data_IF_999678182366
#
_entry.id   IF_999678182366
#
_cell.length_a   1.000
_cell.length_b   1.000
_cell.length_c   1.000
_cell.angle_alpha   90.00
_cell.angle_beta   90.00
_cell.angle_gamma   90.00
#
_symmetry.space_group_name_H-M   'P 1'
#
loop_
_entity.id
_entity.type
_entity.pdbx_description
1 polymer ?
#
# COMPACT_ATOMS: atom_id res chain seq x y z
N UNK A 1 -49.64 -90.59 57.61
CA UNK A 1 -49.56 -90.70 56.37
C UNK A 1 -48.31 -89.59 55.27
N UNK A 2 -47.41 -90.32 54.31
CA UNK A 2 -46.27 -89.38 54.23
C UNK A 2 -46.10 -88.17 53.87
N UNK A 3 -45.26 -86.94 53.94
CA UNK A 3 -44.94 -85.87 53.52
C UNK A 3 -43.64 -85.55 53.55
N UNK A 4 -42.61 -86.25 53.21
CA UNK A 4 -41.24 -86.06 53.07
C UNK A 4 -41.01 -85.18 51.79
N UNK A 5 -41.31 -83.99 51.94
CA UNK A 5 -40.68 -82.85 51.25
C UNK A 5 -39.07 -82.64 50.62
N UNK A 6 -39.05 -83.41 49.37
CA UNK A 6 -37.27 -82.97 49.11
C UNK A 6 -37.38 -81.74 49.16
N UNK A 7 -36.52 -81.25 49.31
CA UNK A 7 -35.59 -79.88 49.18
C UNK A 7 -34.46 -80.06 48.18
N UNK A 8 -34.71 -80.20 47.18
CA UNK A 8 -33.61 -80.34 45.57
C UNK A 8 -32.55 -79.12 45.93
N UNK A 9 -31.55 -79.42 46.46
CA UNK A 9 -30.58 -78.35 46.61
C UNK A 9 -30.25 -77.65 44.99
N UNK A 10 -30.50 -76.10 45.16
CA UNK A 10 -30.40 -75.52 44.05
C UNK A 10 -28.64 -74.87 44.23
N UNK A 11 -27.94 -75.60 44.62
CA UNK A 11 -26.08 -75.02 45.10
C UNK A 11 -25.58 -74.35 44.03
N UNK A 12 -25.97 -74.56 42.44
CA UNK A 12 -25.12 -74.49 40.96
C UNK A 12 -25.68 -73.25 40.62
N UNK A 13 -26.93 -72.82 40.66
CA UNK A 13 -27.98 -71.56 40.15
C UNK A 13 -27.31 -70.09 40.69
N UNK A 14 -26.96 -70.02 41.76
CA UNK A 14 -26.47 -68.78 42.59
C UNK A 14 -25.10 -68.31 41.98
N UNK A 15 -24.20 -69.09 41.87
CA UNK A 15 -23.09 -69.51 41.33
C UNK A 15 -22.55 -68.70 39.84
N UNK A 16 -23.70 -68.69 38.64
CA UNK A 16 -23.83 -68.84 37.59
C UNK A 16 -24.30 -67.21 37.18
N UNK A 17 -25.34 -66.95 38.22
CA UNK A 17 -26.20 -65.80 38.10
C UNK A 17 -25.01 -64.64 38.76
N UNK A 18 -24.49 -64.79 39.73
CA UNK A 18 -23.08 -63.98 40.65
C UNK A 18 -22.05 -63.94 38.85
N UNK A 19 -21.82 -64.87 38.53
CA UNK A 19 -20.46 -64.81 37.08
C UNK A 19 -21.37 -63.81 36.41
N UNK A 20 -22.50 -64.22 35.84
CA UNK A 20 -23.36 -63.09 35.09
C UNK A 20 -23.11 -61.54 35.32
N UNK A 21 -23.68 -61.87 36.53
CA UNK A 21 -23.43 -60.09 36.66
C UNK A 21 -22.52 -59.17 36.82
N UNK A 22 -21.44 -60.24 37.40
CA UNK A 22 -20.20 -60.00 37.70
C UNK A 22 -19.97 -59.45 36.33
N UNK A 23 -19.69 -60.81 35.32
CA UNK A 23 -19.30 -60.14 33.49
C UNK A 23 -20.20 -58.79 32.83
N UNK A 24 -21.44 -58.83 33.27
CA UNK A 24 -21.61 -57.87 33.07
C UNK A 24 -21.22 -56.67 33.47
N UNK A 25 -21.62 -56.50 34.40
CA UNK A 25 -20.44 -55.35 35.28
C UNK A 25 -18.93 -54.77 34.81
N UNK A 26 -18.26 -56.25 34.69
CA UNK A 26 -17.12 -55.69 34.01
C UNK A 26 -17.29 -55.14 32.97
N UNK A 27 -18.10 -55.43 31.83
CA UNK A 27 -17.90 -55.25 29.98
C UNK A 27 -18.32 -53.59 30.43
N UNK A 28 -19.26 -53.24 31.35
CA UNK A 28 -19.75 -51.83 31.08
C UNK A 28 -18.86 -50.99 31.90
N UNK A 29 -18.26 -51.26 33.02
CA UNK A 29 -16.88 -50.59 33.39
C UNK A 29 -15.62 -50.50 32.36
N UNK A 30 -15.22 -51.36 31.24
CA UNK A 30 -14.69 -51.32 30.28
C UNK A 30 -15.45 -50.52 28.84
N UNK A 31 -16.31 -50.65 29.23
CA UNK A 31 -16.77 -49.84 27.82
C UNK A 31 -16.64 -48.09 28.44
N UNK A 32 -17.11 -47.68 29.69
CA UNK A 32 -17.09 -46.66 30.22
C UNK A 32 -15.70 -46.10 30.00
N UNK A 33 -14.98 -46.67 30.56
CA UNK A 33 -13.07 -46.21 30.41
C UNK A 33 -12.80 -45.84 28.76
N UNK A 34 -13.18 -46.88 27.98
CA UNK A 34 -13.04 -46.80 26.75
C UNK A 34 -13.72 -45.54 25.92
N UNK A 35 -14.50 -45.43 26.56
CA UNK A 35 -15.46 -44.11 25.71
C UNK A 35 -14.71 -42.87 26.80
N UNK A 36 -14.28 -42.81 27.71
CA UNK A 36 -13.59 -41.58 28.38
C UNK A 36 -12.30 -41.29 27.50
N UNK A 37 -11.60 -42.60 27.29
CA UNK A 37 -10.14 -42.43 26.26
C UNK A 37 -10.31 -41.89 25.15
N UNK A 38 -11.68 -42.02 24.24
CA UNK A 38 -11.75 -41.80 22.90
C UNK A 38 -12.32 -39.88 23.12
N UNK A 39 -12.67 -39.84 24.14
CA UNK A 39 -13.28 -38.41 24.56
C UNK A 39 -12.49 -37.76 24.82
N UNK A 40 -11.04 -37.94 25.59
CA UNK A 40 -10.04 -37.21 25.39
C UNK A 40 -9.01 -37.31 24.40
N UNK A 41 -9.04 -38.10 23.45
CA UNK A 41 -8.33 -38.20 22.33
C UNK A 41 -9.04 -37.12 21.16
N UNK A 42 -10.50 -37.43 21.23
CA UNK A 42 -10.97 -36.07 20.60
C UNK A 42 -10.91 -34.89 21.14
N UNK A 43 -11.10 -34.79 22.01
CA UNK A 43 -10.69 -33.70 22.84
C UNK A 43 -9.45 -32.84 22.57
N UNK A 44 -8.09 -33.57 22.63
CA UNK A 44 -7.02 -33.59 22.31
C UNK A 44 -6.68 -33.38 20.90
N UNK A 45 -7.28 -33.78 19.73
CA UNK A 45 -7.20 -33.21 18.70
C UNK A 45 -7.57 -32.32 17.93
N UNK A 46 -9.18 -31.88 19.06
CA UNK A 46 -9.63 -30.87 18.47
C UNK A 46 -9.09 -29.39 18.87
N UNK A 47 -8.97 -29.71 20.43
CA UNK A 47 -7.73 -28.44 20.99
C UNK A 47 -6.21 -28.52 20.17
N UNK A 48 -5.88 -29.54 19.30
CA UNK A 48 -4.52 -29.19 18.60
C UNK A 48 -4.82 -28.59 16.96
N UNK A 49 -5.83 -29.03 16.75
CA UNK A 49 -6.54 -28.69 15.42
C UNK A 49 -6.54 -26.38 15.81
N UNK A 50 -7.30 -26.28 16.82
CA UNK A 50 -7.71 -24.91 16.79
C UNK A 50 -6.41 -24.13 17.57
N UNK A 51 -5.47 -24.50 17.98
CA UNK A 51 -4.08 -23.96 18.16
C UNK A 51 -3.49 -24.15 16.88
N UNK A 52 -3.41 -24.96 15.86
CA UNK A 52 -2.98 -24.67 14.67
C UNK A 52 -3.67 -23.50 13.75
N UNK A 53 -4.86 -23.23 14.09
CA UNK A 53 -5.69 -22.67 13.10
C UNK A 53 -5.29 -20.50 14.11
N UNK A 54 -5.20 -20.97 15.39
CA UNK A 54 -4.99 -19.74 15.97
C UNK A 54 -3.28 -19.10 15.58
N UNK A 55 -2.48 -20.28 14.98
CA UNK A 55 -1.04 -20.18 14.55
C UNK A 55 -1.25 -19.79 13.50
N UNK A 56 -2.22 -20.10 13.03
CA UNK A 56 -1.75 -19.64 10.86
C UNK A 56 -2.60 -18.10 11.11
N UNK A 57 -3.37 -17.99 12.25
CA UNK A 57 -4.31 -16.34 12.32
C UNK A 57 -2.66 -15.52 12.85
N UNK A 58 -1.94 -16.01 13.97
CA UNK A 58 -0.46 -15.71 14.02
C UNK A 58 0.16 -15.04 13.04
N UNK A 59 0.39 -15.93 12.09
CA UNK A 59 1.48 -15.95 10.91
C UNK A 59 0.84 -15.11 10.20
N UNK A 60 -0.67 -14.90 9.87
CA UNK A 60 -1.04 -13.49 8.99
C UNK A 60 -0.69 -12.47 9.82
N UNK A 61 -0.97 -12.43 10.96
CA UNK A 61 -0.89 -11.07 11.82
C UNK A 61 0.18 -10.13 11.87
N UNK A 62 1.45 -11.46 11.75
CA UNK A 62 2.54 -10.88 11.57
C UNK A 62 3.07 -11.06 10.14
N UNK A 63 2.82 -10.99 9.12
CA UNK A 63 2.67 -10.69 8.28
C UNK A 63 2.34 -9.57 7.68
N UNK A 64 1.15 -8.93 8.27
CA UNK A 64 0.38 -7.60 8.35
C UNK A 64 1.60 -6.68 9.45
N UNK A 65 2.32 -7.18 10.08
CA UNK A 65 2.73 -6.45 11.32
C UNK A 65 2.05 -4.69 11.73
N UNK A 66 2.76 -4.06 12.87
CA UNK A 66 2.24 -3.24 13.53
C UNK A 66 1.50 -1.87 12.51
N UNK A 67 0.41 -1.86 12.68
CA UNK A 67 0.03 -0.81 11.98
C UNK A 67 -0.30 -0.99 10.39
N UNK A 68 0.22 -2.33 9.81
CA UNK A 68 0.36 -2.92 8.38
C UNK A 68 1.70 -2.41 7.60
N UNK A 69 2.91 -1.93 8.51
CA UNK A 69 4.28 -1.86 8.37
C UNK A 69 4.99 -3.29 7.75
N UNK A 70 4.35 -4.39 8.29
CA UNK A 70 5.00 -5.36 7.90
C UNK A 70 5.29 -5.76 6.45
N UNK A 71 4.56 -5.29 5.78
CA UNK A 71 4.49 -6.00 3.96
C UNK A 71 4.42 -4.74 2.89
N UNK A 72 5.71 -4.56 2.41
CA UNK A 72 5.45 -3.38 1.80
C UNK A 72 4.83 -3.68 -0.15
N UNK A 73 4.08 -3.16 -0.84
CA UNK A 73 3.95 -3.90 -2.19
C UNK A 73 4.67 -4.06 -2.68
N UNK A 74 6.28 -4.59 -2.58
CA UNK A 74 7.24 -5.16 -3.52
C UNK A 74 6.98 -6.16 -2.45
N UNK A 75 7.09 -7.11 -1.43
CA UNK A 75 7.12 -8.51 -0.64
C UNK A 75 6.59 -8.66 -1.60
N UNK A 76 5.36 -8.80 -2.25
CA UNK A 76 4.31 -9.73 -2.72
C UNK A 76 4.58 -9.95 -4.10
N UNK A 77 4.85 -11.67 -4.05
CA UNK A 77 5.41 -12.30 -4.97
C UNK A 77 4.44 -13.14 -5.73
N UNK A 78 4.56 -13.07 -7.48
CA UNK A 78 3.91 -13.79 -7.95
C UNK A 78 3.97 -14.88 -8.36
N UNK A 79 3.37 -16.05 -9.35
CA UNK A 79 3.65 -17.49 -9.54
C UNK A 79 2.94 -18.59 -8.82
N UNK A 80 2.01 -17.50 -8.42
CA UNK A 80 1.09 -19.33 -6.92
C UNK A 80 -0.03 -18.40 -7.33
N UNK A 81 -1.05 -19.64 -7.33
CA UNK A 81 -2.72 -18.57 -7.19
C UNK A 81 -3.12 -19.00 -5.99
N UNK A 82 -3.89 -17.91 -5.37
CA UNK A 82 -4.78 -18.19 -4.24
C UNK A 82 -5.26 -19.81 -3.91
N UNK A 83 -5.87 -20.46 -5.22
CA UNK A 83 -6.71 -21.55 -5.19
C UNK A 83 -5.29 -22.81 -5.28
N UNK A 84 -3.83 -22.69 -5.53
CA UNK A 84 -3.41 -23.42 -5.40
C UNK A 84 -2.83 -23.45 -4.07
N UNK A 85 -2.88 -22.04 -3.51
CA UNK A 85 -2.22 -21.96 -2.19
C UNK A 85 -3.28 -23.00 -0.86
N UNK A 86 -4.65 -22.93 -1.27
CA UNK A 86 -5.63 -23.60 -0.14
C UNK A 86 -5.60 -25.01 -0.27
N UNK A 87 -4.96 -25.25 -1.43
CA UNK A 87 -4.74 -26.83 -1.02
C UNK A 87 -3.68 -27.30 -0.84
N UNK A 88 -2.34 -26.74 0.38
CA UNK A 88 -1.43 -27.37 0.45
C UNK A 88 -1.27 -27.89 1.70
N UNK A 89 -0.59 -28.85 2.07
CA UNK A 89 -0.36 -28.91 3.71
C UNK A 89 0.90 -28.39 4.14
N UNK A 90 0.72 -29.27 5.21
CA UNK A 90 1.58 -28.02 6.03
C UNK A 90 3.66 -28.48 5.56
N UNK A 91 3.52 -30.14 4.94
CA UNK A 91 4.97 -30.41 4.83
C UNK A 91 5.34 -29.45 2.92
N UNK A 92 4.39 -29.01 2.10
CA UNK A 92 4.40 -28.13 1.12
C UNK A 92 4.64 -26.84 0.99
N UNK A 93 3.56 -26.44 1.98
CA UNK A 93 3.72 -24.52 2.55
C UNK A 93 5.33 -24.30 2.79
N UNK A 94 5.04 -24.82 4.47
CA UNK A 94 6.75 -24.57 4.87
C UNK A 94 7.75 -25.01 4.23
N UNK A 95 7.67 -25.59 3.10
CA UNK A 95 8.73 -25.84 2.17
C UNK A 95 8.94 -24.92 0.82
N UNK A 96 8.03 -23.84 0.96
CA UNK A 96 8.05 -22.49 -0.02
C UNK A 96 9.07 -22.08 0.01
N UNK A 97 9.66 -21.33 -1.15
CA UNK A 97 10.62 -20.81 -1.71
C UNK A 97 9.76 -19.61 -1.59
N UNK A 98 10.39 -18.82 -0.37
CA UNK A 98 9.79 -17.25 0.01
C UNK A 98 8.95 -16.96 1.22
N UNK A 99 8.42 -18.12 1.79
CA UNK A 99 8.05 -18.43 2.64
C UNK A 99 8.54 -17.68 4.51
N UNK A 100 8.24 -17.06 5.39
CA UNK A 100 8.72 -16.61 6.76
C UNK A 100 9.41 -17.90 7.26
N UNK A 101 10.46 -17.11 7.91
CA UNK A 101 11.17 -18.48 8.79
C UNK A 101 9.65 -18.55 9.96
N UNK A 102 9.74 -19.20 10.68
CA UNK A 102 8.70 -20.02 12.02
C UNK A 102 8.73 -18.78 12.96
N UNK A 103 7.49 -18.24 13.11
CA UNK A 103 7.28 -17.10 13.75
C UNK A 103 6.53 -17.72 15.13
N UNK A 104 5.83 -18.74 15.43
CA UNK A 104 5.80 -19.42 16.52
C UNK A 104 6.27 -19.14 17.14
N UNK A 105 6.02 -19.78 18.82
CA UNK A 105 6.49 -20.52 19.72
C UNK A 105 6.37 -21.59 20.50
N UNK A 106 6.90 -22.37 21.07
CA UNK A 106 6.90 -23.61 22.09
C UNK A 106 6.25 -24.76 20.81
N UNK A 107 5.38 -25.83 21.14
CA UNK A 107 5.26 -26.75 20.19
C UNK A 107 4.13 -26.22 19.38
N UNK A 108 4.09 -24.72 18.60
CA UNK A 108 3.24 -24.32 17.35
C UNK A 108 4.31 -23.81 16.52
N UNK A 109 4.65 -23.84 15.52
CA UNK A 109 4.97 -23.40 14.05
C UNK A 109 4.45 -22.86 13.08
N UNK A 110 4.68 -21.90 12.68
CA UNK A 110 3.85 -21.31 11.63
C UNK A 110 4.58 -20.36 11.03
N UNK A 111 3.97 -20.33 9.62
CA UNK A 111 4.97 -19.43 8.83
C UNK A 111 3.62 -18.72 7.72
N UNK A 112 4.05 -17.73 7.30
CA UNK A 112 3.47 -16.84 6.45
C UNK A 112 4.02 -16.76 5.03
N UNK A 113 3.01 -16.80 3.65
CA UNK A 113 3.75 -16.23 2.46
C UNK A 113 2.82 -15.33 1.79
N UNK A 114 3.66 -13.90 1.26
CA UNK A 114 3.02 -12.87 0.54
C UNK A 114 3.16 -13.14 -1.01
N UNK A 115 1.73 -13.47 -1.14
CA UNK A 115 0.91 -13.46 -2.90
C UNK A 115 0.38 -12.23 -3.48
N UNK A 116 1.10 -12.58 -4.33
CA UNK A 116 0.56 -11.15 -5.29
C UNK A 116 -0.26 -11.96 -6.47
N UNK A 117 -1.46 -11.98 -6.81
CA UNK A 117 -2.01 -12.51 -7.81
C UNK A 117 -2.95 -11.30 -8.92
N UNK A 118 -2.52 -11.01 -9.81
CA UNK A 118 -2.94 -9.88 -10.56
C UNK A 118 -2.62 -8.89 -9.51
N UNK A 119 -3.75 -7.71 -9.91
CA UNK A 119 -3.72 -6.89 -8.74
C UNK A 119 -3.49 -6.49 -7.59
N UNK A 120 -4.15 -7.91 -6.89
CA UNK A 120 -4.56 -8.33 -5.57
C UNK A 120 -3.57 -9.11 -4.95
N UNK A 121 -3.37 -7.98 -3.66
CA UNK A 121 -2.78 -8.88 -2.76
C UNK A 121 -2.89 -9.44 -1.63
N UNK A 122 -2.38 -11.01 -1.31
CA UNK A 122 -2.71 -11.51 -0.07
C UNK A 122 -1.72 -12.35 1.01
N UNK A 123 -1.87 -11.58 2.14
CA UNK A 123 -0.85 -12.68 3.19
C UNK A 123 -1.89 -14.17 3.50
N UNK A 124 -0.67 -15.09 3.26
CA UNK A 124 -1.54 -16.37 3.44
C UNK A 124 -0.62 -16.78 4.85
N UNK A 125 -1.49 -17.34 5.70
CA UNK A 125 -0.62 -18.02 6.94
C UNK A 125 -0.97 -19.57 7.04
N UNK A 126 -0.21 -20.00 7.58
CA UNK A 126 -0.39 -21.65 7.75
C UNK A 126 -0.07 -21.83 9.18
N UNK A 127 -0.38 -22.41 10.22
CA UNK A 127 0.37 -23.23 11.42
C UNK A 127 0.05 -24.59 11.36
N UNK A 128 0.96 -25.48 12.62
CA UNK A 128 1.04 -26.78 12.73
C UNK A 128 1.64 -26.88 14.56
N UNK A 129 0.77 -27.98 14.47
CA UNK A 129 1.00 -28.04 16.15
C UNK A 129 2.15 -29.45 15.91
N UNK A 130 3.26 -29.29 16.45
CA UNK A 130 4.96 -30.45 16.32
C UNK A 130 4.60 -30.38 17.58
N UNK A 131 5.25 -31.99 17.84
CA UNK A 131 5.78 -32.48 18.90
C UNK A 131 7.17 -33.83 18.25
N UNK A 132 7.82 -33.31 18.43
CA UNK A 132 9.38 -33.59 18.48
C UNK A 132 9.53 -33.38 17.19
N UNK A 133 9.33 -34.33 16.09
CA UNK A 133 9.45 -34.64 14.35
C UNK A 133 8.47 -34.44 13.96
N UNK A 134 6.86 -34.60 14.39
CA UNK A 134 5.90 -35.15 13.92
C UNK A 134 4.35 -33.66 13.87
N UNK A 135 4.19 -33.98 13.45
CA UNK A 135 3.16 -32.89 13.12
C UNK A 135 1.71 -33.63 13.29
N UNK A 136 1.34 -32.76 14.64
CA UNK A 136 0.15 -33.26 15.31
C UNK A 136 -1.14 -33.10 14.76
N UNK A 137 -0.95 -32.08 14.40
CA UNK A 137 -1.95 -31.26 13.80
C UNK A 137 -1.76 -30.33 12.71
N UNK A 138 -2.51 -29.93 11.92
CA UNK A 138 -2.00 -28.08 11.01
C UNK A 138 -3.34 -27.71 10.81
N UNK A 139 -3.65 -26.34 10.07
CA UNK A 139 -4.34 -25.80 10.07
C UNK A 139 -4.84 -25.60 8.30
N UNK A 140 -5.97 -25.12 7.79
CA UNK A 140 -6.04 -24.91 6.69
C UNK A 140 -5.17 -23.66 6.31
N UNK A 141 -4.81 -22.87 5.15
CA UNK A 141 -4.31 -21.97 4.89
C UNK A 141 -5.35 -20.35 5.12
N UNK A 142 -5.27 -20.07 5.97
CA UNK A 142 -5.79 -18.33 6.31
C UNK A 142 -5.57 -17.35 5.46
N UNK A 143 -5.93 -16.96 4.72
CA UNK A 143 -6.05 -15.74 3.48
C UNK A 143 -6.40 -14.50 3.78
N UNK A 144 -5.63 -13.86 4.37
CA UNK A 144 -5.94 -11.72 4.52
C UNK A 144 -6.04 -11.80 2.58
N UNK A 145 -6.49 -10.87 2.51
CA UNK A 145 -6.91 -9.74 1.27
C UNK A 145 -6.12 -8.36 1.93
N UNK A 146 -5.10 -7.73 1.02
CA UNK A 146 -4.80 -6.66 1.41
C UNK A 146 -4.95 -6.09 0.23
N UNK A 147 -5.65 -4.58 0.56
CA UNK A 147 -5.60 -3.73 -0.20
C UNK A 147 -4.51 -1.93 0.57
N UNK A 148 -4.26 -1.60 -0.85
CA UNK A 148 -3.79 -0.16 -0.29
C UNK A 148 -4.82 0.55 -1.06
N UNK A 149 -5.29 1.51 0.37
CA UNK A 149 -5.77 2.79 -0.17
C UNK A 149 -4.95 3.30 -1.15
N UNK A 150 -4.97 4.02 -2.04
CA UNK A 150 -4.46 4.70 -3.12
C UNK A 150 -5.01 6.44 -2.36
N UNK A 151 -4.39 6.51 -1.48
CA UNK A 151 -5.02 8.64 -1.32
C UNK A 151 -4.11 9.37 -2.32
N UNK A 152 -4.04 10.23 -2.69
CA UNK A 152 -3.42 11.22 -3.70
C UNK A 152 -2.77 11.41 -2.43
N UNK A 153 -1.42 11.73 -3.16
CA UNK A 153 -0.38 12.30 -1.98
C UNK A 153 -0.75 13.29 -1.39
N UNK A 154 -0.88 13.50 -0.13
CA UNK A 154 -1.25 14.61 0.78
C UNK A 154 -0.44 16.21 0.38
N UNK A 155 0.75 15.79 -0.73
CA UNK A 155 1.69 17.08 -1.14
C UNK A 155 0.86 17.54 -2.62
N UNK A 156 -0.11 16.51 -3.21
CA UNK A 156 -0.56 17.35 -4.48
C UNK A 156 -2.22 17.65 -4.11
N UNK A 157 -2.38 17.65 -3.01
CA UNK A 157 -3.65 17.95 -2.03
C UNK A 157 -3.78 19.98 -1.94
N UNK A 158 -2.71 19.78 -1.81
CA UNK A 158 -2.23 21.67 -1.04
C UNK A 158 -2.42 22.66 -2.20
N UNK A 159 -2.53 22.13 -3.49
CA UNK A 159 -2.59 23.53 -4.59
C UNK A 159 -1.30 23.94 -4.64
N UNK A 160 -0.68 24.82 -4.07
CA UNK A 160 0.85 25.30 -4.71
C UNK A 160 1.25 25.11 -3.46
N UNK A 161 2.41 24.95 -3.38
CA UNK A 161 3.51 24.31 -2.64
C UNK A 161 5.09 24.51 -3.09
N UNK A 162 5.53 25.74 -2.46
CA UNK A 162 6.87 25.55 -3.01
C UNK A 162 8.25 25.90 -1.97
N UNK A 163 9.06 25.07 -1.66
CA UNK A 163 10.40 25.56 -1.20
C UNK A 163 11.31 26.90 -1.04
N UNK A 164 10.80 27.86 -2.07
CA UNK A 164 11.22 29.31 -1.63
C UNK A 164 10.31 30.32 -1.56
N UNK A 165 9.61 30.75 -2.98
CA UNK A 165 8.88 31.47 -3.15
C UNK A 165 7.94 31.44 -3.96
N UNK A 166 7.08 31.85 -4.32
CA UNK A 166 5.97 31.71 -5.15
C UNK A 166 5.81 33.44 -5.17
N UNK A 167 6.35 33.74 -7.11
CA UNK A 167 5.64 35.22 -7.56
C UNK A 167 4.97 34.97 -8.74
N UNK A 168 3.83 35.06 -8.46
CA UNK A 168 2.48 35.72 -9.65
C UNK A 168 2.09 36.98 -10.14
N UNK A 169 2.69 37.59 -11.57
CA UNK A 169 2.53 38.52 -11.83
C UNK A 169 1.33 39.14 -12.53
N UNK A 170 0.44 39.83 -12.44
CA UNK A 170 -1.24 39.91 -13.27
C UNK A 170 -1.85 39.35 -12.01
N UNK A 171 -3.02 39.84 -12.43
CA UNK A 171 -4.51 39.39 -11.84
C UNK A 171 -4.91 38.28 -11.95
N UNK A 172 -4.78 37.23 -11.25
CA UNK A 172 -4.52 35.21 -11.31
C UNK A 172 -5.94 34.79 -10.43
N UNK A 173 -6.49 34.33 -10.65
CA UNK A 173 -8.06 33.24 -9.77
C UNK A 173 -7.09 31.95 -9.22
N UNK A 174 -7.07 31.97 -7.87
CA UNK A 174 -6.63 31.12 -7.20
C UNK A 174 -7.65 30.39 -6.27
N UNK A 175 -8.05 29.31 -6.38
CA UNK A 175 -8.91 28.40 -5.40
C UNK A 175 -8.28 27.68 -4.77
N UNK A 176 -7.79 27.59 -3.71
CA UNK A 176 -7.31 26.55 -2.93
C UNK A 176 -6.05 26.93 -2.21
N UNK A 177 -5.19 25.88 -1.66
CA UNK A 177 -4.35 26.11 -0.69
C UNK A 177 -3.32 26.50 -1.86
N UNK A 178 -2.32 27.98 -0.79
CA UNK A 178 -0.80 28.23 -1.73
C UNK A 178 0.14 28.57 -0.21
N UNK A 179 1.06 28.15 -0.31
CA UNK A 179 2.56 27.70 0.72
C UNK A 179 3.64 27.93 0.05
N UNK A 180 4.56 29.17 0.34
CA UNK A 180 5.93 28.56 0.10
C UNK A 180 6.40 29.26 1.43
N UNK A 181 7.60 27.97 1.54
CA UNK A 181 8.30 28.60 3.15
C UNK A 181 9.26 30.23 2.57
N UNK A 182 9.33 30.25 1.34
CA UNK A 182 9.69 31.96 1.92
C UNK A 182 9.02 32.92 1.72
N UNK A 183 8.67 33.49 0.55
CA UNK A 183 7.89 34.34 0.62
C UNK A 183 6.33 34.15 -0.80
N UNK A 184 5.69 34.65 -0.58
CA UNK A 184 4.32 34.65 -1.76
C UNK A 184 4.16 36.17 -1.83
N UNK A 185 4.25 36.53 -3.42
CA UNK A 185 3.92 37.68 -4.08
C UNK A 185 2.88 37.59 -4.94
N UNK A 186 1.34 37.78 -4.61
CA UNK A 186 0.88 37.48 -5.80
C UNK A 186 -0.19 38.29 -5.74
N UNK A 187 -1.28 38.92 -7.08
CA UNK A 187 -2.47 39.47 -7.02
C UNK A 187 -3.63 39.02 -7.32
N UNK A 188 -4.39 39.03 -6.80
CA UNK A 188 -5.57 37.37 -6.91
C UNK A 188 -6.55 38.80 -7.02
N UNK A 189 -7.46 37.87 -7.88
CA UNK A 189 -8.94 39.06 -8.82
C UNK A 189 -10.17 38.65 -7.64
N UNK A 190 -11.17 39.06 -7.75
CA UNK A 190 -12.51 39.50 -7.29
C UNK A 190 -12.63 38.11 -7.25
N UNK A 191 -13.47 36.91 -6.43
CA UNK A 191 -13.69 35.83 -6.95
C UNK A 191 -12.72 34.60 -6.02
N UNK A 192 -11.64 34.52 -6.17
CA UNK A 192 -10.26 33.98 -5.53
C UNK A 192 -10.65 33.49 -4.14
N UNK A 193 -10.27 32.32 -3.79
CA UNK A 193 -10.80 31.78 -2.53
C UNK A 193 -9.65 30.89 -2.22
N UNK A 194 -8.08 31.51 -2.01
CA UNK A 194 -7.22 30.86 -1.74
C UNK A 194 -6.42 31.09 -0.41
N UNK A 195 -6.17 30.36 0.76
CA UNK A 195 -5.36 30.10 1.57
C UNK A 195 -4.04 30.15 1.41
N UNK A 196 -3.88 31.68 1.54
CA UNK A 196 -1.58 31.77 1.72
C UNK A 196 -1.65 31.90 2.51
N UNK A 197 -0.55 30.90 2.71
CA UNK A 197 0.74 30.91 3.78
C UNK A 197 2.39 30.67 3.36
N UNK A 198 2.88 31.94 4.14
CA UNK A 198 4.40 31.54 4.02
C UNK A 198 5.11 31.13 5.23
N UNK A 199 6.60 31.24 4.78
CA UNK A 199 7.52 30.87 6.31
C UNK A 199 7.35 31.63 7.46
N UNK A 200 6.17 32.45 7.31
CA UNK A 200 6.77 33.24 8.63
C UNK A 200 5.43 32.62 9.14
N UNK A 201 4.16 32.16 8.98
CA UNK A 201 3.19 31.38 9.15
C UNK A 201 4.20 29.92 9.69
N UNK A 202 5.20 29.10 9.32
CA UNK A 202 5.46 27.91 9.69
C UNK A 202 5.98 27.49 8.83
N UNK A 203 7.13 26.66 8.45
CA UNK A 203 7.84 25.82 7.25
C UNK A 203 7.20 24.47 7.51
N UNK A 204 6.89 24.25 6.26
CA UNK A 204 6.36 23.22 5.80
C UNK A 204 7.39 22.09 4.96
N UNK A 205 7.35 20.78 5.44
CA UNK A 205 8.20 19.90 4.31
C UNK A 205 7.79 19.44 3.14
N UNK A 206 8.59 19.90 2.18
CA UNK A 206 8.61 19.93 0.67
C UNK A 206 9.29 18.58 0.42
N UNK A 207 8.16 17.44 -0.43
CA UNK A 207 9.20 16.42 -0.78
C UNK A 207 9.60 16.81 -2.04
N UNK A 208 10.42 16.39 -3.18
CA UNK A 208 10.94 17.01 -4.57
C UNK A 208 11.60 15.53 -4.88
N UNK A 209 11.73 15.24 -6.32
CA UNK A 209 12.18 14.52 -6.65
C UNK A 209 13.69 14.87 -6.73
N UNK A 210 14.61 13.33 -7.02
CA UNK A 210 15.68 13.68 -7.24
C UNK A 210 16.53 13.65 -6.35
N UNK A 211 18.13 14.28 -6.63
CA UNK A 211 19.41 14.30 -5.13
C UNK A 211 19.23 15.47 -4.56
N UNK A 212 19.34 15.43 -3.36
CA UNK A 212 19.57 16.70 -2.57
C UNK A 212 20.95 17.56 -3.47
N UNK A 213 20.67 19.34 -3.68
CA UNK A 213 21.90 19.51 -4.52
C UNK A 213 22.62 19.70 -3.42
N UNK A 214 24.65 19.42 -3.64
CA UNK A 214 25.56 19.39 -3.20
C UNK A 214 25.89 20.54 -2.39
N UNK A 215 25.15 21.82 -2.73
CA UNK A 215 25.57 23.54 -2.22
C UNK A 215 24.24 23.54 -0.99
N UNK A 216 23.36 22.47 -0.51
CA UNK A 216 22.55 22.81 0.46
C UNK A 216 23.22 22.06 1.66
N UNK A 217 24.20 23.16 2.75
CA UNK A 217 24.38 22.59 3.91
C UNK A 217 23.36 22.24 5.07
N UNK A 218 23.59 21.11 5.44
CA UNK A 218 22.57 20.22 6.15
C UNK A 218 22.88 20.76 7.77
N UNK A 219 24.35 21.07 7.79
CA UNK A 219 25.12 21.55 9.31
C UNK A 219 24.03 22.86 9.61
N UNK A 220 23.23 23.46 8.93
CA UNK A 220 22.51 24.91 8.93
C UNK A 220 21.19 24.59 9.58
N UNK A 221 20.43 23.25 9.46
CA UNK A 221 19.20 22.52 9.82
C UNK A 221 18.82 22.68 11.01
N UNK A 222 19.82 23.00 12.11
CA UNK A 222 20.39 22.35 13.48
C UNK A 222 19.95 23.84 14.44
N UNK A 223 20.39 24.76 13.49
CA UNK A 223 20.07 26.36 13.77
C UNK A 223 18.26 26.79 14.52
N UNK A 224 18.67 27.55 15.54
CA UNK A 224 17.19 28.10 15.73
C UNK A 224 16.00 28.16 14.76
N UNK A 225 16.94 29.18 13.65
CA UNK A 225 15.59 29.71 12.24
C UNK A 225 16.48 29.05 11.21
N UNK A 226 16.29 27.85 10.84
CA UNK A 226 17.13 26.93 10.17
C UNK A 226 16.44 27.87 8.65
N UNK A 227 17.80 27.45 7.47
CA UNK A 227 16.94 27.94 6.28
C UNK A 227 16.41 27.22 5.60
N UNK A 228 15.15 27.56 4.11
CA UNK A 228 14.56 26.81 3.59
C UNK A 228 14.55 25.32 3.31
N UNK A 229 15.45 25.26 2.81
CA UNK A 229 16.46 24.01 1.99
C UNK A 229 16.43 22.62 2.93
N UNK A 230 16.58 22.97 4.42
CA UNK A 230 15.97 22.13 5.26
C UNK A 230 14.92 21.46 5.47
N UNK A 231 13.80 22.26 4.83
CA UNK A 231 12.64 21.51 4.69
C UNK A 231 12.41 20.37 3.46
N UNK A 232 13.09 20.18 3.07
CA UNK A 232 13.22 19.82 1.47
C UNK A 232 13.52 18.26 2.30
N UNK A 233 12.63 17.54 1.17
CA UNK A 233 12.74 16.10 1.58
C UNK A 233 13.36 15.56 -0.32
N UNK A 234 14.41 15.00 -0.50
CA UNK A 234 14.24 14.65 -1.74
C UNK A 234 14.49 12.88 -2.25
N UNK A 235 13.73 12.33 -3.10
CA UNK A 235 13.36 10.92 -3.43
C UNK A 235 14.06 10.74 -4.88
N UNK A 236 14.88 10.43 -4.94
CA UNK A 236 15.49 9.73 -6.33
C UNK A 236 15.03 8.20 -6.75
N UNK A 237 14.26 7.68 -5.65
CA UNK A 237 13.81 6.47 -5.59
C UNK A 237 12.67 6.63 -6.80
N UNK A 238 12.17 7.97 -7.19
CA UNK A 238 11.03 8.01 -8.04
C UNK A 238 11.77 7.86 -9.41
N UNK A 239 12.57 8.02 -9.42
CA UNK A 239 13.39 8.25 -10.99
C UNK A 239 13.76 6.67 -11.35
N UNK A 240 14.25 5.58 -10.56
CA UNK A 240 14.37 4.27 -10.71
C UNK A 240 13.22 3.17 -10.70
N UNK A 241 12.18 3.84 -10.41
CA UNK A 241 10.93 3.40 -10.17
C UNK A 241 10.05 3.50 -11.92
N UNK A 242 10.22 4.62 -12.49
CA UNK A 242 9.64 4.98 -13.47
C UNK A 242 10.84 4.30 -14.82
N UNK A 243 12.04 4.28 -14.60
CA UNK A 243 12.74 3.87 -15.61
C UNK A 243 12.84 2.73 -15.99
N UNK A 244 12.73 1.64 -14.82
CA UNK A 244 12.22 0.31 -15.02
C UNK A 244 10.86 -0.35 -15.12
N UNK A 245 10.28 0.52 -15.19
CA UNK A 245 8.34 0.66 -15.74
C UNK A 245 8.26 -0.51 -16.86
N UNK A 246 7.17 -1.45 -16.66
CA UNK A 246 6.80 -2.22 -17.94
C UNK A 246 6.05 -0.80 -18.63
N UNK A 247 6.56 -1.19 -20.11
CA UNK A 247 5.55 -0.21 -21.04
C UNK A 247 6.30 1.40 -21.23
N UNK A 248 7.15 1.72 -19.79
CA UNK A 248 7.79 3.02 -20.19
C UNK A 248 8.09 3.29 -21.68
N UNK A 249 7.93 4.24 -22.45
CA UNK A 249 8.44 5.04 -23.47
C UNK A 249 9.59 5.96 -22.91
N UNK A 250 10.43 5.20 -23.38
CA UNK A 250 12.52 5.97 -23.30
C UNK A 250 12.64 6.94 -24.52
N UNK A 251 11.48 8.24 -24.30
CA UNK A 251 12.38 9.15 -25.28
C UNK A 251 12.19 10.84 -24.30
N UNK A 252 13.15 11.54 -25.01
CA UNK A 252 13.58 12.52 -24.17
C UNK A 252 12.68 13.68 -25.27
N UNK A 253 11.70 13.20 -26.26
CA UNK A 253 10.94 14.31 -27.07
C UNK A 253 10.11 13.53 -27.58
N UNK A 254 8.76 14.61 -27.20
CA UNK A 254 7.45 13.64 -27.60
C UNK A 254 6.56 14.88 -27.70
N UNK A 255 5.42 14.45 -28.27
CA UNK A 255 3.94 14.91 -28.90
C UNK A 255 3.36 14.60 -28.29
N UNK A 256 2.91 15.16 -27.07
CA UNK A 256 1.61 15.21 -25.82
C UNK A 256 0.48 14.96 -26.37
N UNK A 257 -0.10 14.72 -27.78
CA UNK A 257 -1.13 14.33 -29.09
C UNK A 257 -1.05 13.07 -29.18
N UNK A 258 0.20 12.62 -29.40
CA UNK A 258 0.11 11.14 -29.87
C UNK A 258 0.44 9.99 -28.84
N UNK A 259 0.40 10.46 -27.52
CA UNK A 259 0.65 9.63 -26.42
C UNK A 259 -1.13 9.20 -26.18
N UNK A 260 -1.34 7.74 -26.08
CA UNK A 260 -2.28 7.05 -25.46
C UNK A 260 -2.43 7.28 -23.81
N UNK A 261 -3.88 6.71 -23.31
CA UNK A 261 -4.06 6.46 -21.78
C UNK A 261 -3.17 5.50 -21.78
N UNK A 262 -3.01 5.88 -20.33
CA UNK A 262 -1.78 5.22 -19.38
C UNK A 262 -0.01 5.34 -19.64
N UNK A 263 0.00 5.54 -20.66
CA UNK A 263 1.36 6.13 -21.41
C UNK A 263 2.22 6.84 -20.13
N UNK A 264 3.21 6.15 -19.89
CA UNK A 264 4.48 6.43 -19.46
C UNK A 264 5.67 6.59 -19.65
N UNK A 265 6.14 8.23 -20.05
CA UNK A 265 6.96 8.19 -20.59
C UNK A 265 8.05 9.11 -19.59
N UNK A 266 9.54 8.34 -20.00
CA UNK A 266 10.55 8.40 -18.92
C UNK A 266 11.82 9.32 -19.99
N UNK A 267 12.49 10.17 -19.27
CA UNK A 267 13.54 10.56 -19.95
C UNK A 267 15.06 10.86 -18.95
N UNK A 268 16.05 10.21 -19.18
CA UNK A 268 17.38 10.02 -18.41
C UNK A 268 18.19 11.40 -17.99
N UNK A 269 17.10 12.75 -19.37
CA UNK A 269 17.96 13.66 -19.74
C UNK A 269 16.93 14.67 -19.29
N UNK A 270 16.56 15.90 -20.50
CA UNK A 270 15.78 16.86 -20.78
C UNK A 270 15.14 16.36 -21.38
N UNK A 271 13.63 16.54 -21.12
CA UNK A 271 12.35 16.35 -21.66
C UNK A 271 11.50 17.67 -22.53
N UNK A 272 11.93 17.74 -23.89
CA UNK A 272 10.75 18.32 -24.49
C UNK A 272 9.40 17.98 -24.72
N UNK A 273 8.38 18.56 -24.61
CA UNK A 273 7.01 18.62 -25.26
C UNK A 273 6.45 19.18 -25.93
N UNK A 274 6.39 18.27 -27.09
CA UNK A 274 5.47 19.73 -28.21
C UNK A 274 4.00 19.89 -28.00
N UNK A 275 3.43 20.96 -28.85
CA UNK A 275 2.43 20.95 -28.42
C UNK A 275 1.55 19.81 -28.55
N UNK A 276 -0.47 19.59 -27.84
CA UNK A 276 -0.93 18.55 -28.25
C UNK A 276 -1.85 18.53 -27.12
N UNK A 277 -3.11 18.09 -27.33
CA UNK A 277 -4.00 17.90 -26.16
C UNK A 277 -3.80 16.20 -25.59
N UNK A 278 -4.55 16.42 -24.38
CA UNK A 278 -4.51 15.14 -23.44
C UNK A 278 -5.54 14.21 -23.48
N UNK A 279 -6.78 15.08 -24.14
CA UNK A 279 -8.17 14.77 -23.97
C UNK A 279 -8.27 13.68 -23.42
N UNK A 280 -8.56 13.51 -21.73
CA UNK A 280 -9.22 13.06 -21.29
C UNK A 280 -8.72 11.47 -20.78
N UNK A 281 -7.09 11.42 -20.93
CA UNK A 281 -6.54 10.77 -21.14
C UNK A 281 -5.47 10.53 -20.00
N UNK A 282 -4.85 9.89 -18.97
CA UNK A 282 -3.74 9.60 -18.14
C UNK A 282 -2.48 9.55 -19.23
N UNK A 283 -1.64 10.51 -18.55
CA UNK A 283 -0.36 10.48 -19.24
C UNK A 283 0.45 10.49 -18.05
N UNK A 284 1.32 10.18 -18.19
CA UNK A 284 2.91 10.14 -16.96
C UNK A 284 3.86 10.62 -17.84
N UNK A 285 4.92 11.83 -17.29
CA UNK A 285 5.92 12.30 -17.50
C UNK A 285 6.98 12.83 -16.90
N UNK A 286 8.16 11.96 -17.17
CA UNK A 286 9.38 11.84 -15.95
C UNK A 286 10.37 12.10 -16.82
N UNK A 287 11.68 13.26 -16.05
CA UNK A 287 12.64 13.47 -17.00
C UNK A 287 13.30 13.78 -15.30
N UNK A 288 14.93 13.00 -15.87
CA UNK A 288 15.64 13.30 -14.54
C UNK A 288 16.33 14.88 -14.53
N UNK A 289 16.25 15.60 -15.85
CA UNK A 289 16.34 16.87 -15.76
C UNK A 289 15.08 17.76 -15.99
N UNK A 290 15.48 18.92 -16.75
CA UNK A 290 14.30 19.56 -16.88
C UNK A 290 12.84 19.10 -18.29
N UNK A 291 12.22 19.12 -17.76
CA UNK A 291 10.41 19.36 -18.82
C UNK A 291 10.21 20.39 -19.20
N UNK A 292 10.68 20.81 -20.51
CA UNK A 292 9.75 22.17 -21.63
C UNK A 292 8.84 21.86 -22.15
N UNK A 293 7.91 22.39 -21.70
CA UNK A 293 6.53 22.10 -22.31
C UNK A 293 6.12 23.28 -23.47
N UNK A 294 6.38 23.01 -24.85
CA UNK A 294 6.56 23.88 -25.67
C UNK A 294 4.78 24.10 -26.62
N UNK A 295 3.82 25.25 -26.35
CA UNK A 295 3.16 25.46 -26.98
C UNK A 295 2.13 25.29 -26.56
N UNK A 296 1.13 25.31 -27.38
CA UNK A 296 -0.35 25.10 -26.74
C UNK A 296 -0.82 23.75 -25.92
N UNK A 297 -0.79 23.46 -24.75
CA UNK A 297 -1.32 22.10 -24.23
C UNK A 297 -2.74 22.23 -23.95
N UNK A 298 -3.28 21.41 -23.77
CA UNK A 298 -4.65 21.26 -23.36
C UNK A 298 -4.68 19.81 -22.68
N UNK A 299 -5.07 19.61 -21.23
CA UNK A 299 -5.92 18.31 -20.71
C UNK A 299 -7.30 18.73 -20.82
N UNK A 300 -8.11 18.21 -21.72
CA UNK A 300 -9.73 18.25 -21.57
C UNK A 300 -10.06 17.03 -21.31
N UNK A 301 -10.37 17.71 -19.77
CA UNK A 301 -11.55 16.90 -18.66
C UNK A 301 -12.46 17.82 -18.22
N UNK A 302 -13.37 17.00 -17.98
CA UNK A 302 -14.37 17.89 -16.83
C UNK A 302 -13.88 18.09 -15.49
N UNK A 303 -14.32 18.82 -14.68
CA UNK A 303 -13.13 19.23 -13.60
C UNK A 303 -13.14 18.44 -12.39
N UNK A 304 -13.52 17.21 -12.72
CA UNK A 304 -12.88 15.46 -12.09
C UNK A 304 -12.09 14.94 -12.44
N UNK A 305 -11.03 15.23 -13.84
CA UNK A 305 -10.26 14.35 -13.78
C UNK A 305 -8.78 15.07 -13.92
N UNK A 306 -8.06 14.48 -13.11
CA UNK A 306 -6.55 15.36 -13.38
C UNK A 306 -5.89 14.11 -13.98
N UNK A 307 -5.53 14.28 -15.66
CA UNK A 307 -4.97 12.92 -16.15
C UNK A 307 -3.36 13.06 -16.29
N UNK A 308 -2.90 14.32 -15.88
CA UNK A 308 -1.46 14.48 -16.31
C UNK A 308 -0.46 14.71 -14.98
N UNK A 309 0.42 14.11 -15.15
CA UNK A 309 1.49 13.94 -14.23
C UNK A 309 2.82 14.02 -14.47
N UNK A 310 3.62 15.23 -14.20
CA UNK A 310 4.54 15.53 -14.58
C UNK A 310 5.60 15.32 -13.44
N UNK A 311 6.93 14.91 -13.75
CA UNK A 311 7.93 14.80 -12.53
C UNK A 311 8.98 14.95 -13.63
N UNK A 312 9.63 16.26 -12.71
CA UNK A 312 11.11 16.97 -13.20
C UNK A 312 12.32 16.56 -12.23
N UNK A 313 13.37 16.34 -12.37
CA UNK A 313 14.42 16.75 -11.61
C UNK A 313 14.92 17.71 -10.93
N UNK A 314 14.65 18.47 -12.36
CA UNK A 314 15.22 19.81 -12.35
C UNK A 314 13.82 20.61 -12.70
N UNK A 315 14.06 21.75 -13.79
CA UNK A 315 12.54 22.60 -13.76
C UNK A 315 11.51 22.07 -14.72
N UNK A 316 10.73 22.90 -14.66
CA UNK A 316 9.27 22.69 -15.44
C UNK A 316 9.15 23.87 -15.77
N UNK A 317 9.01 23.89 -17.25
CA UNK A 317 9.20 25.79 -18.16
C UNK A 317 7.43 24.95 -18.82
N UNK A 318 6.72 25.75 -19.05
CA UNK A 318 5.71 26.00 -19.82
C UNK A 318 5.93 27.05 -20.70
N UNK A 319 5.74 27.24 -21.89
CA UNK A 319 6.27 27.69 -23.19
C UNK A 319 5.28 28.00 -24.28
N UNK A 320 4.13 28.85 -23.51
CA UNK A 320 2.48 29.05 -24.56
C UNK A 320 1.57 28.97 -23.96
N UNK A 321 0.39 29.07 -24.23
CA UNK A 321 -0.82 28.94 -23.31
C UNK A 321 -1.14 27.67 -22.99
N UNK A 322 -1.75 27.47 -21.88
CA UNK A 322 -1.65 25.84 -21.32
C UNK A 322 -3.14 25.96 -20.71
N UNK A 323 -3.59 24.70 -20.26
CA UNK A 323 -5.12 24.24 -19.98
C UNK A 323 -4.64 23.81 -18.96
N UNK A 324 -4.32 22.90 -18.42
CA UNK A 324 -3.69 21.18 -17.86
C UNK A 324 -4.34 21.18 -16.70
N UNK A 325 -5.11 20.25 -16.87
CA UNK A 325 -5.42 19.61 -15.04
C UNK A 325 -4.82 18.21 -15.30
N UNK A 326 -3.43 18.70 -14.19
CA UNK A 326 -2.09 17.78 -13.40
C UNK A 326 -1.85 17.98 -12.47
N UNK A 327 -0.88 17.12 -12.29
CA UNK A 327 0.19 17.13 -10.98
C UNK A 327 1.03 17.70 -11.46
N UNK A 328 1.99 18.59 -10.88
CA UNK A 328 3.14 18.74 -11.76
C UNK A 328 4.25 19.07 -10.16
N UNK A 329 5.25 18.31 -10.26
CA UNK A 329 6.30 17.79 -9.42
C UNK A 329 7.85 18.24 -9.74
N UNK A 330 8.58 19.52 -9.45
CA UNK A 330 9.68 20.01 -9.99
C UNK A 330 10.79 19.70 -8.43
N UNK A 331 12.31 19.47 -8.81
CA UNK A 331 13.67 19.59 -7.62
C UNK A 331 13.68 20.76 -7.99
N UNK A 332 13.45 21.69 -9.05
CA UNK A 332 14.27 22.69 -9.32
C UNK A 332 12.96 23.45 -9.01
N UNK A 333 13.01 24.60 -10.42
CA UNK A 333 11.59 25.42 -10.34
C UNK A 333 10.21 25.14 -11.14
N UNK A 334 8.90 25.81 -10.78
CA UNK A 334 7.85 25.87 -12.21
C UNK A 334 8.37 27.46 -12.33
N UNK A 335 8.14 27.56 -14.11
CA UNK A 335 7.97 28.55 -14.96
C UNK A 335 6.80 28.32 -15.49
N UNK A 336 6.46 29.86 -15.67
CA UNK A 336 5.46 29.72 -16.53
C UNK A 336 5.38 30.91 -17.45
N UNK A 337 5.97 30.81 -18.76
CA UNK A 337 6.05 31.97 -19.89
C UNK A 337 4.48 31.91 -20.71
N UNK A 338 3.46 32.82 -20.26
CA UNK A 338 2.27 32.54 -20.71
C UNK A 338 1.19 32.74 -20.34
N UNK A 339 -0.04 32.98 -21.03
CA UNK A 339 -1.23 32.65 -20.24
C UNK A 339 -1.90 31.17 -19.46
N UNK A 340 -2.03 31.31 -18.84
CA UNK A 340 -2.13 29.39 -18.43
C UNK A 340 -2.93 29.42 -17.21
N UNK A 341 -3.98 28.17 -17.20
CA UNK A 341 -4.69 27.91 -16.29
C UNK A 341 -4.69 26.35 -15.85
N UNK A 342 -4.23 26.46 -14.59
CA UNK A 342 -3.29 24.99 -14.65
C UNK A 342 -4.49 24.85 -13.22
N UNK A 343 -4.94 23.88 -13.49
CA UNK A 343 -6.02 22.72 -12.39
C UNK A 343 -5.02 21.24 -12.05
N UNK A 344 -5.21 21.07 -10.37
CA UNK A 344 -4.25 20.63 -9.78
C UNK A 344 -3.44 21.13 -8.70
N UNK A 345 -2.30 20.35 -8.70
CA UNK A 345 -1.12 20.58 -7.68
C UNK A 345 0.40 21.04 -8.29
N UNK A 346 0.84 22.02 -7.51
CA UNK A 346 2.16 22.28 -7.93
C UNK A 346 3.29 22.25 -6.96
N UNK A 347 4.11 21.12 -6.87
CA UNK A 347 5.43 21.41 -6.11
C UNK A 347 6.19 21.64 -6.34
N UNK A 348 7.22 22.35 -6.16
CA UNK A 348 8.80 23.15 -6.55
C UNK A 348 10.00 22.98 -5.57
N UNK A 349 10.82 23.04 -5.86
CA UNK A 349 12.24 22.92 -4.94
C UNK A 349 12.80 24.00 -4.53
N UNK A 350 12.51 25.07 -5.48
CA UNK A 350 12.82 26.43 -5.40
C UNK A 350 11.39 27.13 -5.47
N UNK A 351 11.10 27.54 -6.95
CA UNK A 351 10.14 28.57 -6.98
C UNK A 351 9.21 28.09 -7.57
N UNK A 352 8.00 29.11 -7.61
CA UNK A 352 6.91 28.93 -8.90
C UNK A 352 6.80 30.08 -9.41
N UNK A 353 6.89 30.82 -10.73
CA UNK A 353 6.65 32.15 -10.85
C UNK A 353 5.98 32.42 -12.08
N UNK A 354 4.71 32.76 -12.27
CA UNK A 354 4.22 33.05 -13.30
C UNK A 354 3.92 34.59 -13.74
N UNK A 355 4.90 34.55 -15.60
CA UNK A 355 4.90 35.89 -15.92
C UNK A 355 3.63 36.34 -16.72
N UNK A 356 2.16 36.40 -15.76
CA UNK A 356 1.38 36.67 -16.32
C UNK A 356 0.27 36.17 -15.43
N UNK A 357 -1.23 36.39 -15.60
CA UNK A 357 -2.22 35.81 -14.45
C UNK A 357 -2.58 34.16 -14.67
N UNK A 358 -2.17 33.62 -13.78
CA UNK A 358 -2.63 32.25 -13.59
C UNK A 358 -4.06 31.89 -13.02
N UNK A 359 -4.33 31.29 -14.17
CA UNK A 359 -6.32 30.55 -13.39
C UNK A 359 -6.11 29.30 -12.76
N UNK A 360 -5.89 29.65 -11.09
CA UNK A 360 -5.08 27.93 -10.55
C UNK A 360 -6.14 27.16 -9.67
N UNK A 361 -6.62 26.52 -9.82
CA UNK A 361 -7.53 25.78 -9.24
C UNK A 361 -7.31 24.23 -8.31
N UNK A 362 -6.85 24.40 -7.24
CA UNK A 362 -6.75 22.88 -6.43
C UNK A 362 -7.68 21.90 -6.64
N UNK A 363 -7.07 20.90 -7.06
CA UNK A 363 -8.17 19.67 -7.66
C UNK A 363 -8.30 18.82 -6.51
N UNK A 364 -8.96 18.34 -5.35
CA UNK A 364 -8.72 16.92 -4.38
C UNK A 364 -9.05 15.71 -5.32
N UNK A 365 -9.78 15.67 -6.69
CA UNK A 365 -9.61 14.56 -7.35
C UNK A 365 -8.84 14.11 -8.12
N UNK A 366 -7.58 13.58 -7.82
CA UNK A 366 -6.61 13.42 -8.85
C UNK A 366 -6.80 11.64 -9.41
N UNK A 367 -6.93 11.83 -10.17
CA UNK A 367 -7.38 10.44 -10.93
C UNK A 367 -6.06 9.74 -11.36
N UNK A 368 -5.38 10.03 -12.15
CA UNK A 368 -3.74 9.71 -12.53
C UNK A 368 -3.13 8.76 -11.28
N UNK A 369 -2.93 7.26 -11.27
CA UNK A 369 -2.62 6.71 -10.31
C UNK A 369 -0.96 6.66 -9.45
N UNK A 370 -0.44 7.63 -10.44
CA UNK A 370 0.98 7.32 -10.33
C UNK A 370 1.39 8.52 -9.20
N UNK A 371 0.33 9.35 -8.96
CA UNK A 371 0.18 10.51 -7.89
C UNK A 371 -0.75 10.06 -6.47
N UNK A 372 -0.67 8.47 -6.72
CA UNK A 372 -1.04 8.12 -4.99
C UNK A 372 0.35 7.56 -4.97
N UNK A 373 0.35 7.79 -3.18
CA UNK A 373 1.38 6.79 -2.56
C UNK A 373 0.17 6.09 -1.90
N UNK A 374 0.76 4.68 -1.71
CA UNK A 374 0.27 3.50 -1.21
C UNK A 374 -0.61 4.23 0.32
N UNK A 375 -1.37 4.56 0.76
CA UNK A 375 -1.24 4.79 1.57
C UNK A 375 -1.87 3.42 2.92
N UNK A 376 -1.71 3.92 4.34
CA UNK A 376 -1.84 2.44 4.88
C UNK A 376 -2.62 1.44 4.23
N UNK A 377 -2.10 -0.06 4.47
CA UNK A 377 -2.76 -0.92 3.42
C UNK A 377 -3.43 -1.03 4.93
N UNK A 378 -5.02 -1.82 4.29
CA UNK A 378 -6.10 -2.29 4.87
C UNK A 378 -6.09 -3.71 4.59
N UNK A 379 -7.07 -4.55 5.47
CA UNK A 379 -7.11 -5.90 5.67
C UNK A 379 -8.51 -5.84 4.58
N UNK A 380 -8.75 -6.47 4.01
CA UNK A 380 -10.34 -6.07 3.07
C UNK A 380 -11.27 -7.34 3.48
N UNK A 381 -10.55 -8.18 2.89
CA UNK A 381 -10.72 -10.04 3.75
C UNK A 381 -10.25 -10.88 4.16
N UNK A 382 -10.59 -11.74 5.05
CA UNK A 382 -10.07 -12.54 5.67
C UNK A 382 -10.69 -13.88 5.73
N UNK A 383 -10.46 -14.85 5.06
CA UNK A 383 -10.87 -16.11 4.33
C UNK A 383 -10.28 -17.27 4.99
#
# INVERSE_FOLDING_TARGET
MHAGRDVKEQRGAALIIVLSFLSMSLMLGLSGIQSSLLDERLAGNYRATIQAQMAAETAVAAGWGPGGHGATAADFRTGLMRMELATFDWARFSALNGVSEDICSGNASCHYYLLREDDKRFIVGMGAIIDGDTVVAASQPVIAEVEYDSIPNPIFTRGLLSADYIWVTGRSTVLGGVHSNGTVDMTLNEGSDAIVTDGSNGMVEVPLPGTRPSDEDMSQCTRTEPPPYCFKRYDESIFAAYHSREGAIHSCSVTIGELQDGDTVYCDGDLTVSSGAVNDKRITLVARGNITMNGATSSAGTESNIGLFVVAGQDIEFNGSTNNFGVFWAGGYIRQNGNSSLYGAAVSGTYIRSNGGIDFISLDNVTNPDTFVPSSPRIVAWQ
#
